data_IF_729860108965
#
_entry.id   IF_729860108965
#
_cell.length_a   1.000
_cell.length_b   1.000
_cell.length_c   1.000
_cell.angle_alpha   90.00
_cell.angle_beta   90.00
_cell.angle_gamma   90.00
#
_symmetry.space_group_name_H-M   'P 1'
#
loop_
_entity.id
_entity.type
_entity.pdbx_description
1 polymer ?
#
# COMPACT_ATOMS: atom_id res chain seq x y z
N UNK A 1 8.57 12.20 -9.74
CA UNK A 1 7.25 11.15 -9.21
C UNK A 1 6.04 12.06 -9.69
N UNK A 2 5.65 11.81 -10.89
CA UNK A 2 4.80 12.88 -11.95
C UNK A 2 2.90 12.95 -11.70
N UNK A 3 2.71 11.12 -11.06
CA UNK A 3 1.30 10.97 -10.83
C UNK A 3 1.09 10.07 -10.10
N UNK A 4 1.21 9.63 -8.68
CA UNK A 4 1.46 9.32 -7.73
C UNK A 4 -0.13 8.28 -7.06
N UNK A 5 -1.21 9.71 -7.76
CA UNK A 5 -2.28 8.95 -7.65
C UNK A 5 -3.12 7.84 -8.43
N UNK A 6 -2.58 7.77 -9.96
CA UNK A 6 -2.59 6.87 -10.43
C UNK A 6 -2.53 5.21 -10.19
N UNK A 7 -1.54 5.10 -8.80
CA UNK A 7 -1.46 4.04 -7.87
C UNK A 7 -2.03 3.89 -6.88
N UNK A 8 -2.80 4.97 -6.37
CA UNK A 8 -3.37 4.76 -5.41
C UNK A 8 -4.96 4.02 -5.77
N UNK A 9 -4.68 3.23 -5.26
CA UNK A 9 -6.27 1.68 -5.54
C UNK A 9 -5.88 0.36 -4.52
N UNK A 10 -6.89 -0.21 -4.81
CA UNK A 10 -6.80 -1.55 -4.27
C UNK A 10 -6.31 -2.08 -5.57
N UNK A 11 -4.88 -2.82 -5.38
CA UNK A 11 -4.20 -2.65 -7.14
C UNK A 11 -4.11 -4.50 -7.45
N UNK A 12 -5.08 -5.19 -6.43
CA UNK A 12 -5.34 -6.70 -7.20
C UNK A 12 -6.21 -6.51 -8.47
N UNK A 13 -7.09 -5.31 -7.86
CA UNK A 13 -8.05 -5.16 -9.11
C UNK A 13 -7.77 -4.61 -10.69
N UNK A 14 -6.22 -3.36 -10.76
CA UNK A 14 -6.14 -2.75 -11.37
C UNK A 14 -4.62 -3.09 -12.14
N UNK A 15 -4.16 -4.43 -11.92
CA UNK A 15 -3.53 -5.08 -12.47
C UNK A 15 -2.70 -4.83 -13.65
N UNK A 16 -3.67 -5.25 -14.89
CA UNK A 16 -3.55 -4.43 -16.30
C UNK A 16 -3.38 -3.25 -16.56
N UNK A 17 -4.10 -2.03 -15.68
CA UNK A 17 -3.77 -0.85 -15.78
C UNK A 17 -2.33 -0.26 -15.22
N UNK A 18 -1.53 -0.72 -13.98
CA UNK A 18 -0.44 -0.66 -13.68
C UNK A 18 0.56 -1.31 -14.63
N UNK A 19 0.43 -2.45 -15.20
CA UNK A 19 1.08 -2.84 -16.37
C UNK A 19 1.32 -1.35 -17.81
N UNK A 20 0.35 -1.23 -18.07
CA UNK A 20 -0.02 0.07 -18.90
C UNK A 20 0.73 0.95 -18.92
N UNK A 21 0.76 1.60 -17.00
CA UNK A 21 1.06 2.85 -16.88
C UNK A 21 2.75 2.78 -16.70
N UNK A 22 3.05 1.57 -16.23
CA UNK A 22 4.58 1.38 -16.59
C UNK A 22 5.33 1.34 -17.69
N UNK A 23 4.59 0.62 -19.06
CA UNK A 23 4.57 0.72 -20.15
C UNK A 23 5.23 2.25 -21.11
N UNK A 24 3.94 2.49 -20.37
CA UNK A 24 4.27 3.90 -20.90
C UNK A 24 4.84 5.23 -20.54
N UNK A 25 5.67 5.08 -19.38
CA UNK A 25 6.28 5.39 -18.70
C UNK A 25 6.22 6.72 -18.46
N UNK A 26 6.95 7.85 -18.31
CA UNK A 26 8.52 7.68 -18.23
C UNK A 26 9.01 6.58 -16.99
N UNK A 27 9.76 5.38 -17.66
CA UNK A 27 10.59 4.62 -16.15
C UNK A 27 11.51 5.90 -15.42
N UNK A 28 12.13 6.96 -15.77
CA UNK A 28 13.23 7.09 -15.65
C UNK A 28 13.26 9.26 -15.96
N UNK A 29 13.97 10.05 -14.90
CA UNK A 29 15.05 8.94 -14.46
C UNK A 29 13.84 8.72 -13.00
N UNK A 30 14.87 7.56 -12.22
CA UNK A 30 14.46 7.17 -11.07
C UNK A 30 14.00 7.86 -10.06
N UNK A 31 13.30 7.93 -8.99
CA UNK A 31 13.18 8.63 -7.85
C UNK A 31 14.03 7.94 -7.10
N UNK A 32 14.69 8.03 -5.79
CA UNK A 32 15.13 7.48 -4.59
C UNK A 32 14.91 8.49 -3.82
N UNK A 33 14.34 7.37 -2.53
CA UNK A 33 13.79 7.96 -1.10
C UNK A 33 14.21 7.24 -0.50
N UNK A 34 15.22 7.73 0.50
CA UNK A 34 15.94 6.44 1.96
C UNK A 34 15.94 7.44 3.02
N UNK A 35 14.94 6.73 3.78
CA UNK A 35 14.42 7.37 5.17
C UNK A 35 14.27 6.20 5.83
N UNK A 36 14.72 6.49 7.12
CA UNK A 36 14.40 5.03 8.77
C UNK A 36 12.69 5.75 8.83
N UNK A 37 12.60 4.58 9.36
CA UNK A 37 10.88 4.58 9.80
C UNK A 37 11.07 4.18 11.66
N UNK A 38 10.22 4.54 12.74
CA UNK A 38 9.81 3.72 13.97
C UNK A 38 8.74 2.90 13.85
N UNK A 39 8.98 1.75 14.08
CA UNK A 39 7.43 0.90 14.37
C UNK A 39 6.83 1.08 15.32
N UNK A 40 5.68 1.72 15.07
CA UNK A 40 4.46 2.10 16.18
C UNK A 40 3.58 1.02 16.59
N UNK A 41 3.34 -0.32 15.80
CA UNK A 41 2.81 -1.28 16.17
C UNK A 41 3.51 -2.72 15.76
N UNK A 42 2.94 -4.07 16.88
CA UNK A 42 3.56 -5.14 16.55
C UNK A 42 2.59 -5.99 17.02
N UNK A 43 2.35 -7.25 16.50
CA UNK A 43 1.15 -8.03 16.83
C UNK A 43 1.52 -9.38 16.15
N UNK A 44 1.64 -10.32 16.46
CA UNK A 44 1.47 -11.79 15.67
C UNK A 44 0.13 -12.16 15.24
N UNK A 45 0.00 -12.09 13.93
CA UNK A 45 -1.72 -13.40 13.04
C UNK A 45 -1.59 -14.50 12.84
N UNK A 46 -0.43 -15.35 13.06
CA UNK A 46 -0.70 -16.68 12.33
C UNK A 46 -0.06 -16.94 10.92
N UNK A 47 0.30 -17.34 10.31
CA UNK A 47 0.53 -16.87 8.27
C UNK A 47 -1.26 -17.51 7.90
N UNK A 48 -1.20 -17.13 6.82
CA UNK A 48 -2.44 -17.39 5.84
C UNK A 48 -3.99 -16.59 6.57
N UNK A 49 -3.63 -15.77 6.98
CA UNK A 49 -4.82 -14.67 7.75
C UNK A 49 -5.29 -13.72 7.14
N UNK A 50 -6.23 -14.07 6.21
CA UNK A 50 -6.39 -13.27 5.12
C UNK A 50 -7.30 -11.61 6.10
N UNK A 51 -7.54 -11.67 6.84
CA UNK A 51 -8.08 -10.73 7.66
C UNK A 51 -7.18 -9.90 7.97
N UNK A 52 -6.26 -9.55 8.35
CA UNK A 52 -5.17 -8.83 8.88
C UNK A 52 -5.21 -7.48 7.75
N UNK A 53 -5.31 -7.40 6.56
CA UNK A 53 -5.30 -6.31 5.38
C UNK A 53 -6.36 -7.14 4.42
N UNK A 54 -7.84 -6.38 4.33
CA UNK A 54 -8.41 -6.54 3.79
C UNK A 54 -9.21 -5.75 3.40
N UNK A 55 -9.51 -4.62 3.79
CA UNK A 55 -10.40 -3.28 3.47
C UNK A 55 -9.07 -1.66 2.94
N UNK A 56 -9.94 -1.35 2.13
CA UNK A 56 -8.57 -0.08 2.02
C UNK A 56 -8.40 1.12 3.54
N UNK A 57 -7.04 1.90 3.88
CA UNK A 57 -6.88 2.28 5.15
C UNK A 57 -7.66 3.28 5.21
N UNK A 58 -8.36 4.03 4.81
CA UNK A 58 -9.63 5.09 4.70
C UNK A 58 -10.99 4.84 4.65
N UNK A 59 -10.83 3.20 5.12
CA UNK A 59 -12.22 2.28 5.75
C UNK A 59 -11.63 1.76 6.93
N UNK A 60 -10.80 2.12 7.59
CA UNK A 60 -10.10 1.63 9.12
C UNK A 60 -10.98 2.43 10.05
N UNK A 61 -10.92 1.83 11.07
CA UNK A 61 -11.59 2.58 12.23
C UNK A 61 -10.89 3.44 12.40
N UNK A 62 -11.33 4.95 13.17
CA UNK A 62 -10.41 6.02 13.24
C UNK A 62 -9.53 5.62 14.72
N UNK A 63 -9.57 4.43 15.72
CA UNK A 63 -8.86 4.40 16.75
C UNK A 63 -7.84 3.08 15.98
N UNK A 64 -7.80 2.34 14.79
CA UNK A 64 -6.81 2.14 14.72
C UNK A 64 -5.32 2.29 15.02
N UNK A 65 -4.13 1.55 15.58
CA UNK A 65 -4.08 0.28 15.56
C UNK A 65 -4.86 -0.30 16.74
N UNK A 66 -5.29 0.53 18.17
CA UNK A 66 -5.87 0.70 19.38
C UNK A 66 -7.07 -0.74 19.35
N UNK A 67 -8.00 -0.22 18.22
CA UNK A 67 -9.11 -1.70 18.62
C UNK A 67 -9.02 -2.89 17.88
N UNK A 68 -7.39 -3.18 17.72
CA UNK A 68 -6.83 -4.70 17.41
C UNK A 68 -6.67 -5.59 18.66
N UNK A 69 -7.64 -6.33 19.48
CA UNK A 69 -7.15 -7.18 20.22
C UNK A 69 -7.05 -8.39 20.12
#
# INVERSE_FOLDING_TARGET
MNNPEKTVCFQNEHIPLMNAYRDAGPAYPTEVIDEFATITFVRDCGANNDNVINCAASELPKDFPANLH
#
